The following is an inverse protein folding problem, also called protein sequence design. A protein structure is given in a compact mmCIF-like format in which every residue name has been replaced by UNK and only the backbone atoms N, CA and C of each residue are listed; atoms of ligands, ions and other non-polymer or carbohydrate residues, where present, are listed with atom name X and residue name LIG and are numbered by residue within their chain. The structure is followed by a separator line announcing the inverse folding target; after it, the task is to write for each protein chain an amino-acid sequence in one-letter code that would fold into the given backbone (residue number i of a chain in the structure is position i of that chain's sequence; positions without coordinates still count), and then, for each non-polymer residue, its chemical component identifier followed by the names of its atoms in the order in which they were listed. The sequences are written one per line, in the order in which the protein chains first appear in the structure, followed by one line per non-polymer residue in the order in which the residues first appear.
data_IF_863344853058
#
_entry.id   IF_863344853058
#
_cell.length_a   1.000
_cell.length_b   1.000
_cell.length_c   1.000
_cell.angle_alpha   90.00
_cell.angle_beta   90.00
_cell.angle_gamma   90.00
#
_symmetry.space_group_name_H-M   'P 1'
#
loop_
_entity.id
_entity.type
_entity.pdbx_description
1 polymer ?
#
# COMPACT_ATOMS: atom_id res chain seq x y z
N UNK A 1 -24.61 6.70 -12.83
CA UNK A 1 -24.31 5.50 -11.67
C UNK A 1 -23.05 5.70 -11.25
N UNK A 2 -22.42 6.41 -9.90
CA UNK A 2 -21.35 5.96 -9.75
C UNK A 2 -21.36 4.87 -8.33
N UNK A 3 -20.29 3.84 -8.61
CA UNK A 3 -20.37 3.01 -7.66
C UNK A 3 -19.12 3.04 -6.47
N UNK A 4 -19.70 4.07 -5.15
CA UNK A 4 -18.46 4.10 -4.17
C UNK A 4 -17.73 2.74 -3.42
N UNK A 5 -16.13 2.52 -3.76
CA UNK A 5 -15.83 1.45 -3.40
C UNK A 5 -15.24 1.74 -2.30
N UNK A 6 -15.67 1.24 -1.05
CA UNK A 6 -15.11 1.49 0.16
C UNK A 6 -13.97 0.36 0.29
N UNK A 7 -13.00 1.30 0.77
CA UNK A 7 -11.16 0.12 1.10
C UNK A 7 -11.73 -0.17 2.47
N UNK A 8 -11.69 -1.28 3.06
CA UNK A 8 -11.53 -1.95 4.14
C UNK A 8 -10.56 -1.33 4.99
N UNK A 9 -10.73 -0.77 6.18
CA UNK A 9 -9.49 -0.79 7.40
C UNK A 9 -8.16 -1.84 7.14
N UNK A 10 -7.22 -0.95 6.49
CA UNK A 10 -5.84 -1.72 6.34
C UNK A 10 -4.91 -1.46 7.11
N UNK A 11 -5.61 -0.86 8.42
CA UNK A 11 -4.17 -0.81 9.78
C UNK A 11 -4.12 1.12 9.80
N UNK A 12 -3.62 1.05 11.01
CA UNK A 12 -2.80 2.35 11.58
C UNK A 12 -2.23 3.16 10.65
N UNK A 13 -0.99 2.14 9.66
CA UNK A 13 0.38 3.04 8.66
C UNK A 13 -0.11 3.35 7.60
N UNK A 14 0.38 4.89 7.48
CA UNK A 14 0.23 4.99 5.86
C UNK A 14 0.86 3.60 5.21
N UNK A 15 -0.07 3.77 4.01
CA UNK A 15 -0.24 3.01 3.04
C UNK A 15 -0.07 4.06 1.80
N UNK A 16 0.73 3.29 0.42
CA UNK A 16 1.14 3.81 -0.18
C UNK A 16 1.15 2.88 -1.56
N UNK A 17 0.15 3.64 -2.83
CA UNK A 17 -0.29 2.78 -4.03
C UNK A 17 0.89 2.76 -4.61
N UNK A 18 1.47 1.38 -5.07
CA UNK A 18 2.43 1.28 -5.91
C UNK A 18 1.72 0.65 -7.20
N UNK A 19 0.90 0.31 -7.62
CA UNK A 19 0.06 0.41 -8.65
C UNK A 19 -1.78 -0.08 -9.13
N UNK A 20 -1.93 0.89 -10.33
CA UNK A 20 -3.28 0.85 -10.42
C UNK A 20 -3.34 -0.20 -11.64
N UNK A 21 -4.10 -1.39 -11.84
CA UNK A 21 -4.45 -2.20 -12.38
C UNK A 21 -5.64 -1.69 -13.51
N UNK A 22 -6.32 -0.73 -13.18
CA UNK A 22 -7.43 0.10 -14.09
C UNK A 22 -7.76 1.21 -14.31
N UNK A 23 -8.43 1.51 -15.66
CA UNK A 23 -7.95 3.20 -16.16
C UNK A 23 -9.46 3.41 -16.10
N UNK A 24 -9.94 4.81 -16.36
CA UNK A 24 -11.21 5.33 -16.99
C UNK A 24 -11.32 4.96 -18.26
N UNK A 25 -12.90 4.34 -17.94
CA UNK A 25 -13.12 3.54 -19.30
C UNK A 25 -13.31 2.08 -18.94
N UNK A 26 -12.22 1.40 -18.11
CA UNK A 26 -12.01 0.15 -18.38
C UNK A 26 -13.23 -1.00 -17.63
N UNK A 27 -13.47 -2.03 -18.38
CA UNK A 27 -14.56 -3.12 -17.65
C UNK A 27 -13.75 -3.87 -16.46
N UNK A 28 -14.35 -3.77 -15.65
CA UNK A 28 -13.91 -4.91 -14.68
C UNK A 28 -15.17 -5.69 -13.83
N UNK A 29 -14.62 -6.60 -13.86
CA UNK A 29 -15.78 -7.84 -13.38
C UNK A 29 -15.40 -8.17 -11.76
N UNK A 30 -16.39 -9.02 -11.44
CA UNK A 30 -16.48 -9.66 -9.67
C UNK A 30 -15.26 -9.95 -9.81
N UNK A 31 -14.56 -10.06 -8.79
CA UNK A 31 -13.41 -10.31 -8.03
C UNK A 31 -11.73 -10.22 -8.61
N UNK A 32 -11.97 -8.81 -9.49
CA UNK A 32 -10.96 -8.38 -10.29
C UNK A 32 -9.56 -7.72 -9.28
N UNK A 33 -9.24 -7.47 -9.25
CA UNK A 33 -7.89 -6.98 -8.76
C UNK A 33 -8.05 -5.76 -9.12
N UNK A 34 -7.89 -4.50 -8.60
CA UNK A 34 -8.14 -3.28 -8.73
C UNK A 34 -6.67 -2.21 -8.83
N UNK A 35 -6.35 -2.80 -7.48
CA UNK A 35 -4.74 -1.68 -6.87
C UNK A 35 -4.44 -2.52 -6.49
N UNK A 36 -3.36 -2.24 -6.19
CA UNK A 36 -1.70 -2.62 -5.38
C UNK A 36 -1.62 -2.13 -4.16
N UNK A 37 -1.64 -2.47 -3.24
CA UNK A 37 -0.93 -1.11 -2.11
C UNK A 37 0.07 -2.22 -1.01
N UNK A 38 1.18 -0.90 -1.00
CA UNK A 38 1.97 -1.74 0.33
C UNK A 38 2.04 -1.04 1.20
N UNK A 39 2.21 -1.06 2.19
CA UNK A 39 2.65 -0.74 3.82
C UNK A 39 4.40 -0.13 3.77
N UNK A 40 4.37 1.14 4.15
CA UNK A 40 5.69 1.21 4.20
C UNK A 40 6.11 1.21 5.42
N UNK A 41 7.04 0.33 5.74
CA UNK A 41 7.76 0.23 7.00
C UNK A 41 8.82 1.46 7.34
N UNK A 42 8.85 2.79 7.58
CA UNK A 42 9.49 3.82 7.77
C UNK A 42 10.64 3.06 8.82
N UNK A 43 11.68 2.55 8.19
CA UNK A 43 12.73 2.27 9.00
C UNK A 43 13.78 3.52 9.86
N UNK A 44 12.68 4.55 10.10
CA UNK A 44 13.38 5.68 11.01
C UNK A 44 14.17 5.25 12.57
N UNK A 45 15.14 4.57 13.13
CA UNK A 45 15.84 4.03 13.57
C UNK A 45 16.56 3.13 14.65
N UNK A 46 16.86 1.99 13.28
CA UNK A 46 18.30 1.02 13.19
C UNK A 46 19.36 2.10 13.09
N UNK A 47 19.87 2.82 14.52
CA UNK A 47 21.37 2.91 14.82
C UNK A 47 21.76 1.61 14.64
N UNK A 48 22.54 1.08 13.87
CA UNK A 48 23.57 0.07 13.98
C UNK A 48 24.72 0.75 14.89
N UNK A 49 24.82 0.62 16.02
CA UNK A 49 25.82 1.19 17.22
C UNK A 49 26.73 -0.19 16.93
N UNK A 50 27.70 0.05 15.87
CA UNK A 50 28.61 -0.92 15.54
C UNK A 50 29.66 -0.71 16.61
N UNK A 51 29.35 -1.25 17.82
CA UNK A 51 29.87 -0.79 19.14
C UNK A 51 31.81 -1.52 18.65
N UNK A 52 32.77 -0.82 18.04
CA UNK A 52 34.08 -1.39 18.48
C UNK A 52 34.40 -1.98 19.74
N UNK A 53 34.79 -2.75 20.21
CA UNK A 53 35.41 -3.42 21.20
C UNK A 53 37.12 -4.24 20.23
N UNK A 54 37.93 -3.44 20.77
CA UNK A 54 39.24 -3.80 20.36
C UNK A 54 39.09 -5.37 20.15
#
# INVERSE_FOLDING_TARGET
MAIEIKVPDIGADEVEITEILVKVGDKVEAEQSLITVRRRQSLYGSSVSAGGYR
#
